data_IF_273525430342
#
_entry.id   IF_273525430342
#
_cell.length_a   1.000
_cell.length_b   1.000
_cell.length_c   1.000
_cell.angle_alpha   90.00
_cell.angle_beta   90.00
_cell.angle_gamma   90.00
#
_symmetry.space_group_name_H-M   'P 1'
#
loop_
_entity.id
_entity.type
_entity.pdbx_description
1 polymer ?
#
# COMPACT_ATOMS: atom_id res chain seq x y z
N UNK A 1 -10.35 18.12 -16.55
CA UNK A 1 -10.31 16.66 -15.12
C UNK A 1 -10.32 15.65 -15.55
N UNK A 2 -9.86 14.13 -15.80
CA UNK A 2 -10.45 12.85 -16.21
C UNK A 2 -11.27 12.20 -15.12
N UNK A 3 -11.95 11.68 -15.41
CA UNK A 3 -12.52 10.78 -14.34
C UNK A 3 -11.85 9.95 -13.00
N UNK A 4 -12.17 10.21 -11.73
CA UNK A 4 -11.42 9.74 -10.80
C UNK A 4 -10.90 8.54 -10.92
N UNK A 5 -11.88 7.44 -11.30
CA UNK A 5 -11.86 6.15 -11.64
C UNK A 5 -10.38 5.72 -13.16
N UNK A 6 -10.64 7.09 -13.75
CA UNK A 6 -9.34 6.88 -15.21
C UNK A 6 -8.05 7.54 -14.27
N UNK A 7 -8.00 8.46 -13.42
CA UNK A 7 -6.58 8.72 -12.86
C UNK A 7 -6.57 7.59 -11.71
N UNK A 8 -7.11 6.97 -10.95
CA UNK A 8 -6.89 5.56 -10.25
C UNK A 8 -6.33 4.92 -10.85
N UNK A 9 -6.66 3.95 -12.31
CA UNK A 9 -6.23 3.33 -13.29
C UNK A 9 -4.53 4.14 -13.38
N UNK A 10 -4.52 5.11 -13.89
CA UNK A 10 -3.43 5.90 -14.61
C UNK A 10 -2.23 5.77 -13.40
N UNK A 11 -2.82 6.52 -12.01
CA UNK A 11 -1.56 6.09 -11.03
C UNK A 11 -1.02 4.97 -10.72
N UNK A 12 -2.20 3.96 -10.32
CA UNK A 12 -1.91 2.46 -10.00
C UNK A 12 -0.61 2.31 -11.10
N UNK A 13 -0.55 1.78 -12.73
CA UNK A 13 0.04 1.98 -13.45
C UNK A 13 1.63 2.78 -13.81
N UNK A 14 1.37 4.32 -13.17
CA UNK A 14 2.73 4.75 -12.50
C UNK A 14 3.58 4.16 -11.56
N UNK A 15 2.62 4.03 -10.66
CA UNK A 15 3.54 3.66 -9.27
C UNK A 15 4.06 2.12 -9.42
N UNK A 16 3.72 1.47 -10.18
CA UNK A 16 4.28 0.46 -10.77
C UNK A 16 5.66 0.14 -11.41
N UNK A 17 5.70 1.32 -12.24
CA UNK A 17 6.97 1.38 -12.55
C UNK A 17 8.02 2.86 -12.37
N UNK A 18 7.00 3.48 -11.52
CA UNK A 18 8.44 4.20 -10.76
C UNK A 18 9.10 3.10 -9.19
N UNK A 19 8.19 2.04 -8.55
CA UNK A 19 8.51 0.85 -7.71
C UNK A 19 9.70 0.16 -8.66
N UNK A 20 8.94 -0.26 -9.82
CA UNK A 20 10.20 -1.19 -10.67
C UNK A 20 11.35 -0.23 -10.76
N UNK A 21 11.69 0.93 -11.02
CA UNK A 21 12.99 1.79 -10.90
C UNK A 21 13.85 1.49 -9.83
N UNK A 22 13.09 1.57 -8.18
CA UNK A 22 13.92 0.91 -7.21
C UNK A 22 14.00 -0.36 -6.79
N UNK A 23 13.64 -1.32 -7.36
CA UNK A 23 13.62 -2.69 -7.43
C UNK A 23 12.87 -2.77 -5.96
N UNK A 24 11.16 -2.55 -6.59
CA UNK A 24 10.31 -3.49 -5.93
C UNK A 24 9.23 -3.77 -6.79
N UNK A 25 9.00 -5.46 -6.91
CA UNK A 25 8.10 -5.71 -7.94
C UNK A 25 6.95 -5.77 -7.35
N UNK A 26 6.42 -4.74 -7.91
CA UNK A 26 4.62 -4.67 -8.11
C UNK A 26 3.68 -5.09 -9.14
N UNK A 27 3.33 -6.34 -9.45
CA UNK A 27 3.35 -7.60 -9.85
C UNK A 27 1.13 -7.47 -10.31
N UNK A 28 0.64 -6.55 -9.00
CA UNK A 28 -0.81 -7.23 -8.77
C UNK A 28 -1.33 -8.17 -8.07
N UNK A 29 -0.42 -9.08 -7.36
CA UNK A 29 -0.70 -9.83 -6.53
C UNK A 29 -1.00 -9.39 -5.29
N UNK A 30 -1.61 -10.24 -4.58
CA UNK A 30 -1.33 -9.71 -2.96
C UNK A 30 -0.31 -9.82 -2.07
N UNK A 31 0.77 -10.56 -2.50
CA UNK A 31 1.94 -10.83 -2.04
C UNK A 31 2.73 -9.32 -2.42
N UNK A 32 2.29 -8.70 -3.78
CA UNK A 32 3.45 -7.21 -3.96
C UNK A 32 2.89 -6.66 -2.72
N UNK A 33 1.76 -6.93 -2.23
CA UNK A 33 1.81 -5.68 -0.67
C UNK A 33 2.95 -5.81 0.37
N UNK A 34 3.67 -6.99 -0.03
CA UNK A 34 4.92 -7.49 0.81
C UNK A 34 6.06 -6.09 0.54
N UNK A 35 6.24 -5.71 -0.83
CA UNK A 35 7.11 -4.83 -1.89
C UNK A 35 6.50 -3.29 -1.00
N UNK A 36 5.15 -2.92 -0.72
CA UNK A 36 4.79 -1.95 -0.41
C UNK A 36 5.30 -1.61 1.46
N UNK A 37 5.30 -2.69 2.15
CA UNK A 37 5.65 -2.70 3.53
C UNK A 37 6.79 -2.10 3.95
N UNK A 38 7.48 -3.26 2.41
CA UNK A 38 8.88 -3.04 2.72
C UNK A 38 9.44 -1.60 2.15
N UNK A 39 8.72 -0.54 1.28
CA UNK A 39 9.02 0.67 0.85
C UNK A 39 9.02 1.56 1.98
N UNK A 40 7.62 1.69 2.77
CA UNK A 40 7.32 2.36 3.89
C UNK A 40 8.75 1.98 4.98
N UNK A 41 8.62 0.75 5.21
CA UNK A 41 9.95 0.58 5.89
C UNK A 41 11.45 1.39 5.95
N UNK A 42 11.59 1.58 4.34
CA UNK A 42 12.43 2.00 4.15
C UNK A 42 12.65 3.90 4.10
N UNK A 43 11.39 4.18 3.62
CA UNK A 43 11.32 5.43 3.24
C UNK A 43 10.47 6.63 4.06
N UNK A 44 10.13 5.68 5.19
CA UNK A 44 9.40 6.69 6.43
C UNK A 44 9.67 6.24 7.44
N UNK A 45 9.66 7.06 9.00
CA UNK A 45 10.01 6.77 10.47
C UNK A 45 8.90 7.55 11.10
N UNK A 46 8.12 7.23 11.86
CA UNK A 46 7.38 7.89 12.95
C UNK A 46 6.40 8.55 12.39
N UNK A 47 5.25 8.09 11.29
CA UNK A 47 4.86 9.07 10.61
C UNK A 47 5.56 9.97 9.83
N UNK A 48 6.03 10.04 9.27
CA UNK A 48 7.27 10.82 8.17
C UNK A 48 8.47 10.66 7.83
N UNK A 49 8.20 11.26 6.01
CA UNK A 49 9.46 10.55 5.21
C UNK A 49 10.59 10.71 6.00
N UNK A 50 11.83 9.79 5.71
CA UNK A 50 13.14 10.01 6.23
C UNK A 50 14.13 10.95 4.91
N UNK A 51 14.73 11.81 5.15
CA UNK A 51 15.72 12.42 4.57
C UNK A 51 16.34 11.53 3.42
N UNK A 52 16.21 11.65 1.92
CA UNK A 52 17.13 10.73 0.93
C UNK A 52 16.32 9.22 0.80
N UNK A 53 15.04 9.49 1.52
CA UNK A 53 14.12 8.43 0.72
C UNK A 53 13.55 9.10 -0.04
N UNK A 54 12.50 7.79 -0.85
CA UNK A 54 11.79 8.02 -1.92
C UNK A 54 10.41 9.22 -1.75
N UNK A 55 9.65 8.97 -0.81
CA UNK A 55 8.91 10.15 -0.16
C UNK A 55 9.66 11.47 -0.06
N UNK A 56 8.92 12.12 -0.84
CA UNK A 56 9.24 13.64 -0.91
C UNK A 56 8.98 14.30 1.28
N UNK A 57 9.71 15.01 1.43
CA UNK A 57 9.36 15.55 2.88
C UNK A 57 7.87 16.81 3.02
N UNK A 58 7.60 17.02 1.55
CA UNK A 58 6.22 18.06 1.52
C UNK A 58 5.76 17.00 0.70
N UNK A 59 4.35 17.20 0.70
CA UNK A 59 3.82 16.80 -0.79
C UNK A 59 4.00 15.32 -1.24
N UNK A 60 4.07 14.42 -0.29
CA UNK A 60 3.89 13.19 -0.59
C UNK A 60 2.66 12.52 -0.80
N UNK A 61 1.58 13.08 -0.62
CA UNK A 61 0.45 12.71 -0.77
C UNK A 61 -0.26 12.08 -2.30
N UNK A 62 0.28 12.91 -3.30
CA UNK A 62 0.46 12.09 -4.67
C UNK A 62 0.70 10.77 -4.89
N UNK A 63 1.97 10.60 -3.66
CA UNK A 63 2.78 8.82 -4.42
C UNK A 63 1.56 8.30 -3.34
N UNK A 64 1.48 8.55 -1.79
CA UNK A 64 0.50 7.46 -1.22
C UNK A 64 -0.71 7.09 -1.86
N UNK A 65 -1.38 8.04 -2.48
CA UNK A 65 -2.59 8.44 -3.85
C UNK A 65 -2.20 6.66 -4.61
N UNK A 66 -1.31 7.13 -5.46
CA UNK A 66 -0.45 5.95 -6.56
C UNK A 66 -0.73 4.73 -5.53
N UNK A 67 0.13 4.64 -4.38
CA UNK A 67 0.03 3.09 -4.03
C UNK A 67 -1.76 2.58 -3.27
N UNK A 68 -2.27 3.80 -3.06
CA UNK A 68 -3.43 3.32 -2.52
C UNK A 68 -4.72 2.95 -3.65
N UNK A 69 -4.32 3.71 -5.12
CA UNK A 69 -4.44 3.24 -6.06
C UNK A 69 -4.80 1.73 -6.51
N UNK A 70 -2.96 1.66 -6.47
CA UNK A 70 -2.38 0.08 -6.87
C UNK A 70 -3.20 -1.09 -5.62
N UNK A 71 -3.37 -0.45 -4.41
CA UNK A 71 -3.96 -1.26 -3.91
C UNK A 71 -5.27 -1.96 -4.05
N UNK A 72 -6.18 -0.91 -4.44
CA UNK A 72 -7.43 -1.27 -4.62
C UNK A 72 -7.41 -1.68 -6.10
N UNK A 73 -6.70 -1.36 -7.28
CA UNK A 73 -6.62 -2.27 -8.23
C UNK A 73 -6.63 -4.03 -7.95
N UNK A 74 -5.66 -3.79 -7.23
CA UNK A 74 -4.98 -5.42 -6.71
C UNK A 74 -6.19 -6.31 -6.11
N UNK A 75 -6.94 -5.43 -4.76
CA UNK A 75 -7.89 -6.19 -4.70
C UNK A 75 -9.10 -6.10 -5.35
N UNK A 76 -9.46 -5.38 -6.27
CA UNK A 76 -10.71 -5.39 -7.52
C UNK A 76 -10.55 -6.56 -8.18
N UNK A 77 -9.11 -6.94 -8.41
CA UNK A 77 -8.66 -8.04 -9.61
C UNK A 77 -8.98 -9.21 -8.82
N UNK A 78 -8.93 -9.69 -7.65
CA UNK A 78 -8.77 -10.52 -6.73
C UNK A 78 -10.08 -10.80 -6.06
N UNK A 79 -11.07 -10.11 -5.66
CA UNK A 79 -11.98 -10.13 -5.19
C UNK A 79 -13.25 -10.04 -6.08
N UNK A 80 -14.28 -11.12 -6.89
CA UNK A 80 -14.98 -11.14 -7.65
C UNK A 80 -16.35 -10.24 -7.38
N UNK A 81 -16.76 -9.45 -8.13
CA UNK A 81 -17.86 -8.22 -8.28
C UNK A 81 -17.39 -7.25 -7.24
N UNK A 82 -16.30 -7.11 -6.55
CA UNK A 82 -15.64 -5.90 -5.73
C UNK A 82 -15.79 -4.72 -7.23
N UNK A 83 -16.25 -3.30 -6.29
CA UNK A 83 -16.39 -2.35 -7.25
C UNK A 83 -15.93 -1.25 -6.90
N UNK A 84 -15.13 -0.15 -7.55
CA UNK A 84 -14.51 1.52 -7.34
C UNK A 84 -16.24 1.92 -6.82
N UNK A 85 -16.10 2.53 -5.74
CA UNK A 85 -17.48 3.93 -5.47
C UNK A 85 -16.14 4.84 -5.63
N UNK A 86 -16.85 6.15 -6.71
CA UNK A 86 -15.93 7.22 -6.81
C UNK A 86 -16.93 8.17 -6.89
N UNK A 87 -16.70 9.51 -6.62
CA UNK A 87 -17.54 11.05 -6.64
C UNK A 87 -16.71 11.98 -7.39
N UNK A 88 -16.99 12.02 -8.99
CA UNK A 88 -16.63 13.13 -9.43
C UNK A 88 -17.15 14.13 -9.37
N UNK A 89 -17.45 14.53 -8.49
CA UNK A 89 -18.43 16.16 -8.14
C UNK A 89 -18.10 16.54 -6.91
N UNK A 90 -17.38 15.33 -6.04
CA UNK A 90 -17.03 15.95 -4.66
C UNK A 90 -15.34 16.79 -4.55
N UNK A 91 -15.34 17.35 -4.11
CA UNK A 91 -13.85 18.44 -3.98
C UNK A 91 -13.03 17.56 -2.71
N UNK A 92 -13.43 16.68 -2.51
CA UNK A 92 -12.61 15.66 -1.59
C UNK A 92 -13.14 14.31 -1.67
N UNK A 93 -13.31 14.30 -3.11
CA UNK A 93 -13.42 12.86 -3.63
C UNK A 93 -12.43 11.36 -3.80
N UNK A 94 -11.14 12.25 -4.46
CA UNK A 94 -9.71 11.60 -4.11
C UNK A 94 -9.82 10.56 -2.12
N UNK A 95 -10.24 11.56 -1.49
CA UNK A 95 -10.32 11.02 -0.09
C UNK A 95 -11.01 9.98 0.84
N UNK A 96 -12.32 9.98 -0.38
CA UNK A 96 -13.49 9.23 -0.26
C UNK A 96 -13.70 8.18 -1.08
N UNK A 97 -12.63 7.66 -2.04
CA UNK A 97 -12.70 7.04 -2.83
C UNK A 97 -12.63 5.27 -1.97
N UNK A 98 -13.83 4.33 -2.36
CA UNK A 98 -13.63 3.24 -1.76
C UNK A 98 -14.21 2.44 -2.78
N UNK A 99 -14.01 1.02 -1.86
CA UNK A 99 -14.14 -0.22 -2.76
C UNK A 99 -15.44 -0.78 -1.82
N UNK A 100 -16.32 -1.45 -2.61
CA UNK A 100 -17.60 -1.69 -2.34
C UNK A 100 -17.75 -3.69 -2.68
N UNK A 101 -17.93 -4.38 -1.84
CA UNK A 101 -17.70 -5.70 -2.45
C UNK A 101 -19.41 -6.73 -2.12
N UNK A 102 -19.44 -7.63 -2.96
CA UNK A 102 -20.86 -7.97 -3.16
C UNK A 102 -21.21 -8.41 -2.27
N UNK A 103 -20.28 -8.63 -0.47
CA UNK A 103 -21.44 -8.99 0.55
C UNK A 103 -21.90 -7.90 1.29
N UNK A 104 -21.31 -6.78 0.52
CA UNK A 104 -21.97 -5.26 1.06
C UNK A 104 -21.12 -4.54 1.98
N UNK A 105 -19.70 -5.30 2.42
CA UNK A 105 -18.56 -4.55 2.86
C UNK A 105 -18.24 -3.67 2.35
N UNK A 106 -17.19 -2.41 2.84
CA UNK A 106 -16.59 -1.94 2.27
C UNK A 106 -15.27 -0.84 2.96
N UNK A 107 -14.46 -0.71 1.95
CA UNK A 107 -12.85 -0.45 2.43
C UNK A 107 -12.81 0.84 1.69
N UNK A 108 -11.53 1.66 2.16
CA UNK A 108 -10.63 2.94 1.66
C UNK A 108 -9.67 2.73 1.34
N UNK A 109 -9.10 1.86 0.62
CA UNK A 109 -7.51 1.52 0.15
C UNK A 109 -6.72 3.17 0.42
N UNK A 110 -7.19 4.15 -0.29
CA UNK A 110 -6.29 5.38 0.08
C UNK A 110 -5.69 5.55 1.84
N UNK A 111 -7.14 5.41 1.79
CA UNK A 111 -7.20 6.25 3.70
C UNK A 111 -6.25 4.92 4.55
N UNK A 112 -5.86 3.55 4.01
CA UNK A 112 -5.66 2.33 4.85
C UNK A 112 -4.14 3.06 4.05
N UNK A 113 -3.42 3.36 3.37
CA UNK A 113 -2.11 3.64 3.09
C UNK A 113 -1.60 5.13 3.38
N UNK A 114 -2.34 5.66 3.66
CA UNK A 114 -2.44 6.77 4.47
C UNK A 114 -2.34 6.68 6.15
N UNK A 115 -3.38 5.68 6.96
CA UNK A 115 -2.88 5.04 8.18
C UNK A 115 -1.61 4.42 8.28
N UNK A 116 -0.96 3.22 6.96
CA UNK A 116 -0.08 2.80 7.12
C UNK A 116 1.41 3.90 7.39
N UNK A 117 1.05 5.07 6.71
CA UNK A 117 2.08 6.00 6.81
C UNK A 117 2.09 6.89 7.92
N UNK A 118 1.41 6.62 8.76
CA UNK A 118 0.84 7.51 9.89
C UNK A 118 0.89 6.60 11.54
N UNK A 119 0.87 5.32 11.38
CA UNK A 119 0.70 4.32 12.04
C UNK A 119 1.91 3.78 11.80
N UNK A 120 2.36 3.36 10.86
CA UNK A 120 3.92 2.71 10.61
C UNK A 120 3.27 0.80 10.71
N UNK A 121 3.73 -0.03 11.31
CA UNK A 121 3.75 -1.46 10.61
C UNK A 121 2.51 -1.92 11.29
N UNK A 122 2.07 -1.24 12.48
CA UNK A 122 0.26 -2.02 12.78
C UNK A 122 -0.42 -1.37 11.47
N UNK A 123 -0.30 -0.65 10.64
CA UNK A 123 -1.07 -0.93 9.59
C UNK A 123 -0.73 -1.30 8.17
N UNK A 124 -0.08 -2.43 8.68
CA UNK A 124 0.67 -3.23 7.28
C UNK A 124 -0.61 -3.57 6.41
N UNK A 125 0.24 -3.38 5.09
CA UNK A 125 -0.91 -3.50 3.96
C UNK A 125 -0.68 -5.30 3.38
N UNK A 126 0.11 -6.18 3.60
CA UNK A 126 -0.03 -7.46 3.13
C UNK A 126 -1.08 -8.18 4.11
N UNK A 127 -0.79 -7.78 5.51
CA UNK A 127 -1.75 -8.79 6.51
C UNK A 127 -3.43 -8.38 6.00
N UNK A 128 -3.46 -7.11 5.55
CA UNK A 128 -4.78 -6.54 5.43
C UNK A 128 -5.22 -7.27 4.02
N UNK A 129 -4.76 -6.91 3.07
CA UNK A 129 -4.74 -7.38 1.54
C UNK A 129 -5.18 -9.19 1.48
N UNK A 130 -4.26 -10.05 2.59
CA UNK A 130 -4.86 -11.20 2.39
C UNK A 130 -5.67 -11.79 3.44
N UNK A 131 -6.22 -10.77 4.58
CA UNK A 131 -7.39 -11.42 4.64
C UNK A 131 -8.63 -10.56 4.08
N UNK A 132 -8.49 -9.90 3.27
CA UNK A 132 -9.62 -9.47 2.57
C UNK A 132 -10.05 -10.87 1.33
N UNK A 133 -8.51 -10.83 1.06
CA UNK A 133 -8.73 -12.07 -0.38
C UNK A 133 -8.64 -13.53 -0.01
N UNK A 134 -8.55 -14.16 1.10
CA UNK A 134 -8.79 -14.98 1.32
C UNK A 134 -9.63 -16.16 1.37
N UNK A 135 -10.46 -15.82 0.94
CA UNK A 135 -12.02 -16.72 0.90
C UNK A 135 -11.94 -16.98 -0.93
N UNK A 136 -11.39 -16.05 -1.15
CA UNK A 136 -11.09 -15.92 -2.51
C UNK A 136 -10.23 -16.32 -3.64
N UNK A 137 -9.37 -16.61 -3.14
CA UNK A 137 -7.64 -16.98 -3.42
C UNK A 137 -7.21 -18.34 -2.50
N UNK A 138 -6.52 -18.77 -3.34
CA UNK A 138 -5.96 -20.45 -3.32
C UNK A 138 -4.47 -20.09 -1.95
N UNK A 139 -4.20 -19.02 -2.34
CA UNK A 139 -2.95 -18.50 -1.81
C UNK A 139 -2.48 -18.32 0.08
N UNK A 140 -1.53 -19.33 0.32
CA UNK A 140 -0.95 -19.28 2.04
C UNK A 140 -0.85 -17.96 2.19
N UNK A 141 -0.57 -17.72 3.34
CA UNK A 141 0.11 -16.86 4.12
C UNK A 141 1.14 -16.49 3.82
N UNK A 142 1.87 -15.63 3.22
CA UNK A 142 3.63 -15.33 2.78
C UNK A 142 4.57 -15.43 3.92
N UNK A 143 4.71 -16.21 4.48
CA UNK A 143 6.11 -16.07 5.96
C UNK A 143 6.95 -15.31 5.26
N UNK A 144 7.34 -14.75 4.05
CA UNK A 144 8.15 -13.81 4.32
C UNK A 144 7.88 -12.54 4.51
N UNK A 145 6.80 -12.03 5.21
CA UNK A 145 6.59 -10.84 5.48
C UNK A 145 7.17 -10.65 6.85
N UNK A 146 6.95 -11.61 7.99
CA UNK A 146 7.71 -11.70 8.85
C UNK A 146 9.16 -11.13 9.24
N UNK A 147 10.00 -11.46 7.60
CA UNK A 147 11.39 -10.94 7.76
C UNK A 147 11.57 -9.85 7.72
N UNK A 148 10.59 -8.90 7.47
CA UNK A 148 10.00 -7.41 7.62
C UNK A 148 9.90 -6.84 8.92
N UNK A 149 9.18 -7.32 9.32
CA UNK A 149 8.83 -6.99 10.65
C UNK A 149 10.00 -7.42 12.13
N UNK A 150 11.16 -8.51 11.41
CA UNK A 150 11.91 -8.76 12.52
C UNK A 150 12.96 -7.67 12.69
N UNK A 151 12.72 -6.80 13.49
CA UNK A 151 13.71 -5.81 14.29
C UNK A 151 15.07 -6.40 14.15
N UNK A 152 16.26 -5.65 13.05
CA UNK A 152 17.49 -5.84 13.70
C UNK A 152 18.03 -5.14 14.96
N UNK A 153 18.09 -6.17 15.91
CA UNK A 153 18.77 -6.24 17.47
C UNK A 153 20.15 -5.95 16.76
N UNK A 154 21.36 -4.82 17.06
CA UNK A 154 21.88 -4.47 17.08
C UNK A 154 22.05 -4.86 18.20
N UNK A 155 22.94 -6.34 18.48
CA UNK A 155 23.44 -6.18 19.42
C UNK A 155 24.69 -5.35 19.99
N UNK A 156 24.51 -4.72 21.25
CA UNK A 156 25.41 -4.06 22.00
C UNK A 156 27.10 -4.23 21.98
N UNK A 157 26.87 -5.59 22.05
CA UNK A 157 28.50 -6.24 21.86
C UNK A 157 29.04 -6.21 20.36
N UNK A 158 29.09 -5.59 19.09
CA UNK A 158 29.22 -5.79 18.47
C UNK A 158 30.26 -4.40 18.33
N UNK A 159 29.74 -3.49 19.26
CA UNK A 159 30.89 -2.23 19.61
C UNK A 159 32.22 -2.43 20.14
N UNK A 160 32.34 -3.96 20.60
CA UNK A 160 33.60 -4.46 21.44
C UNK A 160 34.69 -4.76 20.73
N UNK A 161 34.31 -5.22 19.09
CA UNK A 161 35.28 -5.75 17.99
C UNK A 161 36.15 -5.15 17.13
N UNK A 162 36.02 -3.60 17.93
CA UNK A 162 37.13 -3.10 16.69
C UNK A 162 37.79 -2.42 17.96
#
# INVERSE_FOLDING_TARGET
MGKLQEDIKSQSDWIVKAFASDGYNLDYTIDSFIQIDLFFKHNMKDGKPIKGGRLPTTGFGPVLFSIGAYVGETIINHIPGAVWITDDDDPEGEMKISIKFPNGAEIWPINKIFNRFRNGSEDSIYPYGYILSKDFTEQEFNQKFWALTAETKKSWWAFWKK
#
